data_IF_256987196660
#
_entry.id   IF_256987196660
#
_cell.length_a   1.000
_cell.length_b   1.000
_cell.length_c   1.000
_cell.angle_alpha   90.00
_cell.angle_beta   90.00
_cell.angle_gamma   90.00
#
_symmetry.space_group_name_H-M   'P 1'
#
loop_
_entity.id
_entity.type
_entity.pdbx_description
1 polymer ?
#
# COMPACT_ATOMS: atom_id res chain seq x y z
N UNK A 1 -8.10 29.37 -15.51
CA UNK A 1 -7.73 30.43 -14.39
C UNK A 1 -6.20 30.22 -13.74
N UNK A 2 -5.47 31.32 -14.06
CA UNK A 2 -4.34 30.95 -13.88
C UNK A 2 -3.70 30.34 -12.48
N UNK A 3 -2.31 29.82 -13.00
CA UNK A 3 -1.72 29.06 -11.99
C UNK A 3 -0.08 30.15 -12.06
N UNK A 4 0.06 30.16 -10.52
CA UNK A 4 1.66 31.15 -10.50
C UNK A 4 2.20 30.06 -9.72
N UNK A 5 3.76 30.59 -11.12
CA UNK A 5 4.96 29.76 -10.92
C UNK A 5 5.92 30.73 -10.25
N UNK A 6 6.75 30.55 -9.32
CA UNK A 6 7.67 31.37 -8.61
C UNK A 6 8.92 31.46 -9.92
N UNK A 7 10.01 32.85 -10.06
CA UNK A 7 10.41 33.11 -11.12
C UNK A 7 11.88 32.81 -10.57
N UNK A 8 12.95 31.48 -11.12
CA UNK A 8 13.66 31.41 -10.58
C UNK A 8 15.13 32.48 -11.81
N UNK A 9 15.21 33.38 -11.66
CA UNK A 9 15.92 34.67 -11.78
C UNK A 9 16.40 35.49 -11.06
N UNK A 10 17.62 35.95 -10.00
CA UNK A 10 17.83 37.04 -9.55
C UNK A 10 19.31 36.73 -8.85
N UNK A 11 19.91 35.28 -8.21
CA UNK A 11 21.20 35.13 -7.73
C UNK A 11 22.41 34.88 -8.74
N UNK A 12 22.29 35.14 -9.78
CA UNK A 12 23.43 35.04 -11.01
C UNK A 12 24.24 36.29 -11.36
N UNK A 13 22.43 37.44 -10.81
CA UNK A 13 23.54 39.23 -11.42
C UNK A 13 24.49 39.69 -10.28
N UNK A 14 24.28 38.76 -8.82
CA UNK A 14 25.28 39.63 -7.93
C UNK A 14 26.56 38.93 -7.50
N UNK A 15 26.36 38.13 -8.29
CA UNK A 15 28.04 36.90 -8.47
C UNK A 15 28.84 37.63 -9.35
N UNK A 16 28.16 37.81 -10.43
CA UNK A 16 29.42 38.57 -11.30
C UNK A 16 29.38 40.11 -10.86
N UNK A 17 28.68 40.80 -10.19
CA UNK A 17 29.03 41.74 -9.73
C UNK A 17 30.05 42.34 -8.74
N UNK A 18 30.19 41.39 -8.31
CA UNK A 18 31.23 40.73 -7.20
C UNK A 18 32.54 40.33 -7.46
N UNK A 19 32.65 39.75 -8.35
CA UNK A 19 33.70 39.11 -9.33
C UNK A 19 34.44 40.18 -10.14
N UNK A 20 33.47 41.55 -10.77
CA UNK A 20 34.30 42.59 -11.32
C UNK A 20 34.88 43.52 -10.24
N UNK A 21 34.58 43.99 -9.22
CA UNK A 21 34.71 44.68 -8.23
C UNK A 21 36.00 44.26 -7.32
N UNK A 22 36.48 42.76 -7.47
CA UNK A 22 37.78 42.04 -6.61
C UNK A 22 38.86 42.27 -7.88
N UNK A 23 37.90 42.37 -9.14
CA UNK A 23 39.44 42.60 -10.49
C UNK A 23 40.23 43.68 -10.22
N UNK A 24 39.00 44.65 -10.17
CA UNK A 24 39.25 46.48 -10.76
C UNK A 24 40.36 47.05 -9.15
N UNK A 25 40.32 46.03 -8.03
CA UNK A 25 40.96 46.33 -6.59
C UNK A 25 42.49 45.97 -6.59
N UNK A 26 42.99 44.75 -8.10
CA UNK A 26 44.20 44.35 -7.57
C UNK A 26 44.84 44.75 -8.81
N UNK A 27 44.16 45.47 -10.00
CA UNK A 27 44.91 46.63 -10.94
C UNK A 27 45.53 47.94 -10.53
N UNK A 28 45.04 48.35 -9.29
CA UNK A 28 45.04 49.16 -8.67
C UNK A 28 46.82 49.40 -8.01
N UNK A 29 47.24 48.18 -7.53
CA UNK A 29 48.30 48.18 -6.55
C UNK A 29 49.43 47.78 -6.97
N UNK A 30 49.56 47.77 -8.06
CA UNK A 30 50.60 47.52 -8.96
C UNK A 30 51.68 49.02 -8.91
N UNK A 31 52.16 49.22 -7.98
CA UNK A 31 53.45 50.30 -7.35
C UNK A 31 54.58 49.78 -8.81
N UNK A 32 54.67 50.33 -9.39
CA UNK A 32 55.85 50.49 -10.14
C UNK A 32 57.57 51.05 -9.40
N UNK A 33 57.84 49.78 -9.52
CA UNK A 33 59.32 49.68 -8.72
C UNK A 33 60.47 49.65 -10.30
N UNK A 34 60.94 50.95 -10.85
CA UNK A 34 62.00 51.46 -11.64
C UNK A 34 63.45 50.69 -10.94
N UNK A 35 64.36 49.96 -12.00
CA UNK A 35 65.30 49.09 -12.25
C UNK A 35 66.42 50.20 -11.73
N UNK A 36 67.48 49.62 -10.40
CA UNK A 36 68.59 49.87 -9.78
C UNK A 36 69.78 48.77 -10.76
N UNK A 37 70.95 49.34 -11.47
CA UNK A 37 71.62 48.49 -12.58
C UNK A 37 72.63 47.69 -11.91
N UNK A 38 72.66 46.45 -12.32
CA UNK A 38 73.80 45.83 -12.11
C UNK A 38 75.19 46.38 -12.00
N UNK A 39 76.04 45.62 -11.26
CA UNK A 39 77.42 45.88 -10.86
C UNK A 39 77.87 45.46 -9.68
N UNK A 40 78.11 44.55 -8.98
CA UNK A 40 78.77 43.47 -8.52
C UNK A 40 79.03 41.97 -8.50
N UNK A 41 79.46 41.98 -9.15
CA UNK A 41 79.81 39.59 -9.24
C UNK A 41 80.56 39.87 -8.36
N UNK A 42 80.31 39.07 -7.11
CA UNK A 42 80.99 38.44 -5.75
C UNK A 42 80.68 36.92 -6.04
N UNK A 43 81.78 36.20 -6.62
CA UNK A 43 81.94 34.96 -6.73
C UNK A 43 80.98 34.23 -4.77
N UNK A 44 80.31 33.10 -4.90
CA UNK A 44 80.77 32.71 -3.75
C UNK A 44 80.11 30.94 -4.26
N UNK A 45 81.69 30.21 -4.34
CA UNK A 45 81.87 28.98 -4.39
C UNK A 45 80.53 28.29 -3.63
N UNK A 46 79.34 27.37 -4.13
CA UNK A 46 78.61 26.56 -2.95
C UNK A 46 79.34 25.25 -3.13
N UNK A 47 79.29 24.39 -1.95
CA UNK A 47 79.48 22.86 -1.97
C UNK A 47 78.29 22.58 -2.22
N UNK A 48 78.35 21.38 -2.93
CA UNK A 48 77.22 20.38 -3.57
C UNK A 48 77.28 19.66 -2.33
N UNK A 49 76.01 19.50 -1.88
CA UNK A 49 75.30 18.11 -0.80
C UNK A 49 74.28 17.73 -1.78
N UNK A 50 74.24 16.88 -2.47
CA UNK A 50 73.09 16.10 -2.96
C UNK A 50 72.43 15.38 -2.07
N UNK A 51 70.99 15.77 -2.06
CA UNK A 51 69.78 15.24 -1.98
C UNK A 51 69.39 13.94 -1.07
N UNK A 52 68.87 13.70 0.04
CA UNK A 52 67.50 13.43 -0.44
C UNK A 52 66.67 13.16 1.18
N UNK A 53 65.70 13.78 1.33
CA UNK A 53 64.47 13.20 2.11
C UNK A 53 63.04 14.49 2.36
N UNK A 54 61.86 13.86 1.84
CA UNK A 54 60.69 14.51 1.53
C UNK A 54 59.63 15.23 2.90
N UNK A 55 59.65 16.56 3.29
CA UNK A 55 58.86 17.20 4.34
C UNK A 55 58.10 17.63 4.01
N UNK A 56 56.70 18.06 3.61
CA UNK A 56 55.97 19.20 3.39
C UNK A 56 56.08 20.54 4.13
N UNK A 57 57.40 21.48 4.10
CA UNK A 57 57.88 22.40 5.23
C UNK A 57 56.66 23.73 4.98
N UNK A 58 55.88 24.19 5.41
CA UNK A 58 55.27 24.75 5.92
C UNK A 58 55.66 26.42 5.10
N UNK A 59 55.71 27.23 4.39
CA UNK A 59 56.05 28.98 4.11
C UNK A 59 56.64 29.26 5.12
N UNK A 60 55.85 29.38 6.44
CA UNK A 60 56.21 29.99 7.54
C UNK A 60 57.82 29.50 8.46
N UNK A 61 58.58 28.27 8.09
CA UNK A 61 59.24 27.48 8.36
C UNK A 61 60.53 28.34 7.54
N UNK A 62 60.53 29.19 6.31
CA UNK A 62 61.69 29.74 5.57
C UNK A 62 61.72 31.22 6.24
N UNK A 63 60.66 31.48 6.46
CA UNK A 63 60.65 32.74 7.35
C UNK A 63 60.89 33.06 8.27
N UNK A 64 61.01 32.53 9.19
CA UNK A 64 61.60 32.32 10.46
C UNK A 64 63.23 32.13 10.50
N UNK A 65 63.45 31.18 9.55
CA UNK A 65 64.60 30.60 9.52
C UNK A 65 66.01 32.17 8.82
N UNK A 66 64.85 32.68 7.67
CA UNK A 66 65.73 33.94 7.27
C UNK A 66 65.91 34.88 8.34
N UNK A 67 64.71 35.16 9.03
CA UNK A 67 64.47 36.31 10.15
C UNK A 67 66.28 36.09 10.97
N UNK A 68 65.82 34.48 11.12
CA UNK A 68 66.64 33.75 12.48
C UNK A 68 68.74 33.74 11.96
N UNK A 69 68.66 34.11 10.64
CA UNK A 69 69.82 34.06 10.64
C UNK A 69 70.51 35.76 10.55
N UNK A 70 69.41 36.49 9.75
CA UNK A 70 69.75 37.87 9.79
C UNK A 70 70.24 38.65 10.93
N UNK A 71 69.27 38.24 12.36
CA UNK A 71 69.51 38.56 13.51
C UNK A 71 70.85 38.07 13.94
N UNK A 72 70.85 36.81 13.48
CA UNK A 72 72.56 36.04 13.58
C UNK A 72 73.23 36.91 13.06
N UNK A 73 73.56 37.58 12.17
CA UNK A 73 74.87 38.68 11.40
C UNK A 73 75.11 39.83 12.37
N UNK A 74 73.68 40.69 12.11
CA UNK A 74 73.36 41.56 13.18
C UNK A 74 74.12 41.43 14.19
N UNK A 75 74.11 40.72 14.66
CA UNK A 75 74.93 40.53 16.73
C UNK A 75 75.88 40.06 15.94
N UNK A 76 76.18 39.15 15.26
CA UNK A 76 78.11 39.24 14.47
C UNK A 76 78.77 40.82 14.34
N UNK A 77 77.81 41.49 13.50
CA UNK A 77 78.52 42.86 13.02
C UNK A 77 78.35 43.91 14.32
N UNK A 78 77.47 44.03 15.24
CA UNK A 78 77.73 44.60 16.43
C UNK A 78 78.76 44.25 16.94
N UNK A 79 79.24 42.64 17.39
CA UNK A 79 80.28 42.05 18.16
C UNK A 79 81.68 42.99 17.58
N UNK A 80 81.71 42.68 16.35
CA UNK A 80 83.04 43.11 15.67
C UNK A 80 83.18 44.55 15.76
N UNK A 81 82.06 45.51 15.48
CA UNK A 81 82.24 46.87 16.42
C UNK A 81 82.46 46.95 17.88
N UNK A 82 82.09 46.36 18.85
CA UNK A 82 82.55 46.58 19.71
C UNK A 82 83.29 46.37 20.36
N UNK A 83 84.25 45.47 19.27
CA UNK A 83 85.43 44.87 19.53
C UNK A 83 86.54 45.83 19.05
N UNK A 84 86.58 46.64 17.92
CA UNK A 84 86.94 47.57 17.26
C UNK A 84 87.13 48.92 17.95
N UNK A 85 85.74 49.06 18.58
CA UNK A 85 86.00 50.62 19.52
C UNK A 85 86.96 50.02 20.39
N UNK A 86 86.52 48.62 21.51
CA UNK A 86 87.70 48.18 22.65
C UNK A 86 88.98 48.61 21.73
N UNK A 87 89.60 47.77 20.65
CA UNK A 87 90.97 48.15 20.50
C UNK A 87 91.57 49.92 20.17
N UNK A 88 90.53 50.17 19.78
CA UNK A 88 90.99 51.99 19.80
C UNK A 88 90.73 52.80 20.86
N UNK A 89 90.15 52.28 21.75
CA UNK A 89 90.49 52.66 22.95
C UNK A 89 91.96 52.35 23.60
N UNK A 90 92.48 50.77 23.30
CA UNK A 90 93.38 50.51 23.71
C UNK A 90 94.54 51.66 23.48
N UNK A 91 94.53 51.94 21.89
CA UNK A 91 95.55 52.46 21.28
C UNK A 91 95.80 53.83 21.70
N UNK A 92 94.52 54.44 22.00
CA UNK A 92 94.64 55.70 22.84
C UNK A 92 95.06 56.07 23.96
N UNK A 93 94.81 55.03 24.76
CA UNK A 93 95.76 54.75 25.95
C UNK A 93 97.38 54.79 25.82
N UNK A 94 97.32 53.29 25.16
CA UNK A 94 98.29 53.62 25.01
C UNK A 94 99.40 54.73 24.74
N UNK A 95 98.78 55.51 23.06
CA UNK A 95 99.34 56.24 22.42
C UNK A 95 99.70 57.96 24.08
N UNK A 96 98.47 57.87 25.00
CA UNK A 96 98.88 58.69 26.37
C UNK A 96 99.77 58.41 27.17
N UNK A 97 99.91 56.93 27.48
CA UNK A 97 100.67 56.21 28.50
C UNK A 97 101.69 56.49 27.54
N UNK A 98 102.16 56.58 26.27
CA UNK A 98 103.60 56.71 25.72
C UNK A 98 104.32 57.99 25.56
N UNK A 99 103.26 59.25 25.47
CA UNK A 99 103.49 60.42 25.37
C UNK A 99 103.87 61.06 27.12
N UNK A 100 103.19 60.29 27.90
CA UNK A 100 103.13 60.72 29.88
C UNK A 100 104.78 60.13 29.97
N UNK A 101 105.29 59.21 29.66
CA UNK A 101 106.30 58.19 29.65
C UNK A 101 106.97 59.15 29.15
N UNK A 102 106.96 59.52 28.20
CA UNK A 102 108.45 60.42 27.41
C UNK A 102 108.28 61.71 27.89
N UNK A 103 107.37 62.52 29.06
CA UNK A 103 107.46 64.03 29.66
C UNK A 103 108.21 63.04 31.19
N UNK A 104 107.50 62.31 31.58
CA UNK A 104 108.75 61.80 32.66
C UNK A 104 110.14 61.13 32.45
N UNK A 105 110.01 60.56 31.48
CA UNK A 105 111.98 60.57 31.43
C UNK A 105 112.62 61.81 30.54
N UNK A 106 111.82 62.97 30.13
CA UNK A 106 112.38 64.13 30.00
C UNK A 106 112.52 65.02 31.13
N UNK A 107 111.16 64.78 32.48
CA UNK A 107 111.93 65.30 33.49
C UNK A 107 113.03 64.73 34.48
N UNK A 108 112.79 63.36 34.52
CA UNK A 108 114.05 62.66 35.32
C UNK A 108 115.55 63.28 35.03
N UNK A 109 115.57 63.20 33.68
CA UNK A 109 116.58 63.94 32.76
C UNK A 109 117.14 65.02 33.18
N UNK A 110 116.29 66.00 33.29
CA UNK A 110 116.47 67.52 34.16
C UNK A 110 116.70 67.30 35.64
N UNK A 111 116.29 66.21 36.15
CA UNK A 111 116.09 66.18 37.69
C UNK A 111 117.64 65.68 37.53
N UNK A 112 118.31 64.89 37.13
CA UNK A 112 120.25 64.82 36.83
C UNK A 112 120.46 65.65 36.45
N UNK A 113 119.98 66.41 35.52
CA UNK A 113 121.18 67.78 35.19
C UNK A 113 121.35 68.54 36.16
N UNK A 114 120.23 68.70 36.82
CA UNK A 114 120.12 69.96 38.07
C UNK A 114 121.32 68.80 39.41
N UNK A 115 120.77 67.84 39.49
CA UNK A 115 121.65 67.31 40.28
C UNK A 115 123.40 66.85 40.28
N UNK A 116 123.98 66.89 38.90
CA UNK A 116 125.35 66.98 38.43
C UNK A 116 125.68 68.60 38.39
N UNK A 117 124.95 69.34 38.36
CA UNK A 117 125.19 70.60 38.39
C UNK A 117 125.70 71.46 39.60
N UNK A 118 124.48 70.98 40.69
CA UNK A 118 124.46 70.81 42.20
C UNK A 118 125.59 70.46 42.49
N UNK A 119 126.00 69.16 42.28
CA UNK A 119 127.19 68.36 42.57
C UNK A 119 128.77 69.29 42.44
N UNK A 120 128.66 69.43 40.87
CA UNK A 120 129.73 70.38 40.07
C UNK A 120 129.66 71.85 41.10
N UNK A 121 128.67 72.24 41.40
CA UNK A 121 128.95 73.56 42.04
C UNK A 121 129.22 73.11 43.78
N UNK A 122 128.63 72.32 44.31
CA UNK A 122 129.39 71.44 45.56
C UNK A 122 130.90 71.61 45.06
N UNK A 123 131.61 70.75 44.44
CA UNK A 123 132.94 70.19 44.02
C UNK A 123 133.46 72.15 44.29
N UNK A 124 132.94 72.85 43.24
CA UNK A 124 133.34 74.24 43.16
C UNK A 124 133.48 75.01 44.29
N UNK A 125 132.73 74.86 45.51
CA UNK A 125 132.78 75.48 46.35
C UNK A 125 133.56 74.70 47.69
N UNK A 126 133.96 73.06 47.45
CA UNK A 126 134.93 72.86 48.43
C UNK A 126 136.18 72.72 48.05
N UNK A 127 136.61 73.41 47.12
CA UNK A 127 138.55 73.76 46.38
C UNK A 127 138.66 75.11 46.50
N UNK A 128 139.53 75.08 46.65
CA UNK A 128 140.23 76.45 46.90
C UNK A 128 140.74 77.25 45.45
N UNK A 129 140.38 78.61 45.91
CA UNK A 129 140.59 79.52 44.56
C UNK A 129 140.66 79.43 42.79
N UNK A 130 138.91 78.65 42.99
CA UNK A 130 138.58 78.95 41.18
C UNK A 130 137.51 79.94 41.33
N UNK A 131 137.25 81.37 40.61
CA UNK A 131 135.83 81.82 40.14
C UNK A 131 134.62 82.41 40.71
N UNK A 132 134.42 82.92 41.69
CA UNK A 132 133.32 83.20 42.11
C UNK A 132 132.00 83.48 40.70
N UNK A 133 132.53 83.87 39.68
CA UNK A 133 131.47 84.01 38.73
C UNK A 133 131.10 82.82 37.66
N UNK A 134 131.91 81.70 37.49
CA UNK A 134 130.79 80.47 37.65
C UNK A 134 130.54 79.55 38.38
N UNK A 135 130.20 79.72 39.35
CA UNK A 135 129.28 79.69 40.76
C UNK A 135 127.82 80.34 40.50
N UNK A 136 128.06 81.63 40.21
CA UNK A 136 126.64 82.28 40.24
C UNK A 136 126.23 81.75 38.73
N UNK A 137 126.69 81.56 37.45
CA UNK A 137 126.15 81.13 35.89
C UNK A 137 125.65 79.49 35.93
N UNK A 138 126.63 78.99 36.84
CA UNK A 138 125.80 77.66 37.27
C UNK A 138 124.34 77.63 38.27
N UNK A 139 124.42 78.50 39.45
CA UNK A 139 122.56 78.74 40.57
C UNK A 139 121.69 79.50 39.11
N UNK A 140 122.34 80.53 37.97
CA UNK A 140 121.37 80.82 37.21
C UNK A 140 120.63 79.80 36.44
N UNK A 141 121.55 79.23 36.11
CA UNK A 141 121.42 77.47 35.00
C UNK A 141 120.40 76.77 35.88
N UNK A 142 120.35 76.42 37.30
CA UNK A 142 119.78 75.90 38.30
C UNK A 142 118.60 76.42 38.63
N UNK A 143 118.15 78.08 38.62
CA UNK A 143 117.45 78.60 38.60
C UNK A 143 116.33 78.62 37.14
N UNK A 144 116.81 78.14 36.14
CA UNK A 144 116.32 78.65 34.92
C UNK A 144 115.74 76.62 34.60
N UNK A 145 116.66 75.85 35.14
CA UNK A 145 115.99 75.01 34.96
C UNK A 145 114.70 74.37 35.84
N UNK A 146 114.92 74.88 36.74
CA UNK A 146 113.75 74.68 38.00
C UNK A 146 112.56 75.35 37.79
N UNK A 147 112.35 76.95 37.10
CA UNK A 147 111.26 77.32 36.03
C UNK A 147 110.85 76.62 35.06
N UNK A 148 111.85 76.22 34.21
CA UNK A 148 111.07 74.98 33.07
C UNK A 148 110.51 73.86 33.40
N UNK A 149 111.42 73.38 34.68
CA UNK A 149 110.48 72.12 35.50
C UNK A 149 109.11 72.53 36.10
N UNK A 150 108.58 73.55 36.90
CA UNK A 150 107.26 73.90 37.25
C UNK A 150 106.58 74.54 35.93
N UNK A 151 107.08 74.97 35.00
CA UNK A 151 106.13 75.17 33.90
C UNK A 151 105.28 74.12 33.11
N UNK A 152 106.50 73.27 33.11
CA UNK A 152 106.13 71.79 32.24
C UNK A 152 105.22 70.96 33.87
N UNK A 153 105.39 70.85 34.95
CA UNK A 153 104.30 70.29 36.13
C UNK A 153 103.17 71.35 36.12
N UNK A 154 103.14 72.62 35.74
CA UNK A 154 101.81 73.27 35.21
C UNK A 154 101.05 72.82 34.13
N UNK A 155 102.26 72.46 32.99
CA UNK A 155 101.13 71.86 31.83
C UNK A 155 100.57 70.42 32.15
N UNK A 156 101.39 69.92 32.80
CA UNK A 156 100.90 68.15 32.95
C UNK A 156 99.63 68.21 33.83
N UNK A 157 99.69 69.19 35.09
CA UNK A 157 98.48 69.73 35.38
C UNK A 157 97.08 70.29 35.03
N UNK A 158 97.59 70.92 33.97
CA UNK A 158 96.27 71.71 32.94
C UNK A 158 95.51 70.40 32.31
N UNK A 159 96.83 69.36 31.38
CA UNK A 159 96.07 68.32 30.98
C UNK A 159 95.54 67.16 31.62
N UNK A 160 95.99 67.12 32.81
CA UNK A 160 95.23 66.03 33.23
C UNK A 160 94.13 66.49 33.92
N UNK A 161 93.83 68.02 34.55
CA UNK A 161 92.90 68.30 34.65
C UNK A 161 91.60 68.29 33.45
N UNK A 162 91.59 68.94 32.15
CA UNK A 162 91.31 68.61 31.14
C UNK A 162 90.99 67.23 30.50
N UNK A 163 91.87 66.26 30.89
CA UNK A 163 91.37 65.15 29.99
C UNK A 163 89.83 64.28 31.55
N UNK A 164 90.51 64.53 32.72
CA UNK A 164 89.50 64.28 33.76
C UNK A 164 88.35 64.79 33.70
N UNK A 165 88.28 65.74 33.03
CA UNK A 165 86.95 66.63 32.33
C UNK A 165 86.20 65.88 31.56
N UNK A 166 87.08 65.82 30.31
CA UNK A 166 86.10 65.30 29.31
C UNK A 166 86.45 63.76 29.51
N UNK A 167 87.17 62.48 30.13
CA UNK A 167 86.05 61.49 30.67
C UNK A 167 84.73 61.25 31.41
N UNK A 168 84.73 62.50 32.37
CA UNK A 168 83.76 62.65 33.48
C UNK A 168 82.46 63.37 32.39
N UNK A 169 82.68 63.82 31.23
CA UNK A 169 81.76 63.76 29.93
C UNK A 169 81.45 62.90 29.48
N UNK A 170 82.43 61.97 28.91
CA UNK A 170 82.08 60.79 28.14
C UNK A 170 81.42 59.58 28.67
N UNK A 171 81.59 59.37 30.29
CA UNK A 171 80.98 59.16 31.10
C UNK A 171 79.34 59.06 31.03
N UNK A 172 79.31 60.36 31.47
CA UNK A 172 78.08 60.99 31.50
C UNK A 172 77.33 60.34 30.59
N UNK A 173 77.81 61.00 29.00
CA UNK A 173 77.46 60.77 27.72
C UNK A 173 76.78 58.97 27.41
N UNK A 174 77.78 58.42 27.56
CA UNK A 174 76.99 56.64 27.46
C UNK A 174 76.24 56.54 28.31
N UNK A 175 76.43 57.17 29.81
CA UNK A 175 75.30 56.71 30.20
C UNK A 175 73.86 56.91 30.12
N UNK A 176 73.92 58.02 29.26
CA UNK A 176 72.80 58.95 28.57
C UNK A 176 72.47 57.59 27.29
N UNK A 177 73.31 57.77 26.59
CA UNK A 177 73.22 56.25 25.79
C UNK A 177 72.37 55.00 26.07
N UNK A 178 73.57 54.75 26.94
CA UNK A 178 72.51 53.28 28.04
C UNK A 178 71.11 53.20 28.10
N UNK A 179 70.66 54.51 28.80
CA UNK A 179 69.23 54.76 29.39
C UNK A 179 68.54 54.68 28.24
N UNK A 180 69.03 55.87 26.99
CA UNK A 180 68.22 55.73 26.00
C UNK A 180 68.00 54.32 25.25
N UNK A 181 68.84 53.39 25.53
CA UNK A 181 68.63 52.37 24.67
C UNK A 181 68.23 51.06 25.22
N UNK A 182 68.39 51.12 26.40
CA UNK A 182 67.40 50.57 27.61
C UNK A 182 65.71 51.00 27.70
N UNK A 183 65.58 52.25 27.87
CA UNK A 183 64.34 52.68 27.21
C UNK A 183 63.63 52.35 25.63
N UNK A 184 64.75 52.48 24.74
CA UNK A 184 64.00 51.75 23.54
C UNK A 184 63.67 50.42 23.16
N UNK A 185 63.91 49.16 24.06
CA UNK A 185 64.32 47.77 24.22
C UNK A 185 63.06 47.71 25.14
N UNK A 186 62.57 48.31 26.25
CA UNK A 186 61.30 48.45 26.73
C UNK A 186 60.09 48.81 26.17
N UNK A 187 60.54 49.77 25.24
CA UNK A 187 59.30 49.92 24.62
C UNK A 187 58.85 49.03 23.64
N UNK A 188 59.98 48.70 22.90
CA UNK A 188 59.42 47.52 21.83
C UNK A 188 59.47 45.74 22.55
N UNK A 189 59.69 45.90 23.61
CA UNK A 189 58.97 44.71 24.37
C UNK A 189 57.63 44.96 24.71
N UNK A 190 56.95 46.40 25.19
CA UNK A 190 55.84 46.75 25.79
C UNK A 190 54.97 46.75 24.24
N UNK A 191 55.38 46.98 23.32
CA UNK A 191 54.60 47.12 21.93
C UNK A 191 54.31 45.34 21.38
N UNK A 192 55.50 44.78 21.16
CA UNK A 192 55.27 43.12 21.14
C UNK A 192 54.07 42.57 22.40
N UNK A 193 54.26 42.97 23.52
CA UNK A 193 53.46 42.18 24.26
C UNK A 193 52.01 42.61 24.20
N UNK A 194 51.77 44.00 23.61
CA UNK A 194 50.88 44.52 22.84
C UNK A 194 49.78 43.85 21.83
N UNK A 195 51.16 43.99 21.17
CA UNK A 195 50.22 42.96 19.54
C UNK A 195 50.05 41.31 20.02
N UNK A 196 51.20 40.88 21.07
CA UNK A 196 50.72 39.63 21.40
C UNK A 196 49.03 39.28 22.25
N UNK A 197 49.10 40.41 22.83
CA UNK A 197 47.68 40.14 23.45
C UNK A 197 46.49 40.40 22.57
N UNK A 198 46.50 41.42 21.32
CA UNK A 198 45.91 41.77 20.12
C UNK A 198 45.21 40.32 19.82
N UNK A 199 46.69 39.82 19.32
CA UNK A 199 46.36 38.40 18.57
C UNK A 199 45.53 37.20 19.15
N UNK A 200 46.05 37.24 20.76
CA UNK A 200 45.31 36.20 21.70
C UNK A 200 43.91 36.73 21.56
N UNK A 201 43.46 37.53 22.39
CA UNK A 201 42.10 38.24 22.13
C UNK A 201 41.70 37.79 20.80
N UNK A 202 41.95 37.90 19.46
CA UNK A 202 41.29 37.79 18.36
C UNK A 202 41.41 36.40 18.12
N UNK A 203 41.95 35.24 18.34
CA UNK A 203 42.51 33.88 18.45
C UNK A 203 41.39 33.21 19.44
N UNK A 204 41.27 33.86 20.45
CA UNK A 204 39.88 33.75 21.60
C UNK A 204 38.96 34.26 20.85
N UNK A 205 38.32 35.08 20.24
CA UNK A 205 37.04 35.45 19.41
C UNK A 205 37.16 34.29 18.58
N UNK A 206 37.58 34.15 17.77
CA UNK A 206 37.71 33.19 16.63
C UNK A 206 37.16 31.53 16.69
N UNK A 207 37.99 31.39 18.00
CA UNK A 207 37.44 29.81 18.65
C UNK A 207 36.12 30.02 19.27
N UNK A 208 35.98 30.88 20.13
CA UNK A 208 34.46 31.45 20.57
C UNK A 208 33.58 30.88 19.41
N UNK A 209 33.68 32.06 18.53
CA UNK A 209 32.71 31.67 16.87
C UNK A 209 32.95 30.63 16.55
N UNK A 210 33.49 29.63 16.18
CA UNK A 210 33.70 28.27 16.04
C UNK A 210 33.19 27.73 16.42
N UNK A 211 33.05 27.54 17.74
CA UNK A 211 32.13 26.77 18.48
C UNK A 211 30.71 26.97 18.26
N UNK A 212 30.15 28.27 18.58
CA UNK A 212 29.11 28.45 17.75
C UNK A 212 28.45 28.26 16.59
N UNK A 213 29.11 28.18 15.79
CA UNK A 213 28.64 27.63 14.87
C UNK A 213 28.38 26.06 14.44
N UNK A 214 29.40 25.43 15.11
CA UNK A 214 29.84 23.94 15.27
C UNK A 214 28.43 23.53 16.16
N UNK A 215 27.50 24.08 17.14
CA UNK A 215 26.34 23.81 17.66
C UNK A 215 25.30 24.27 16.63
N UNK A 216 25.92 25.63 16.04
CA UNK A 216 24.27 25.74 15.18
C UNK A 216 24.60 24.67 13.79
N UNK A 217 25.48 23.76 13.51
CA UNK A 217 25.37 23.26 12.34
C UNK A 217 24.89 21.79 12.85
N UNK A 218 25.13 21.35 14.14
CA UNK A 218 24.70 20.21 14.86
C UNK A 218 23.18 19.92 15.55
N UNK A 219 22.17 21.89 15.41
CA UNK A 219 20.88 21.83 15.66
C UNK A 219 20.41 21.55 14.38
N UNK A 220 21.01 22.23 13.13
CA UNK A 220 20.70 21.89 11.94
C UNK A 220 20.85 20.41 11.20
N UNK A 221 21.74 19.79 11.92
CA UNK A 221 21.87 18.37 11.48
C UNK A 221 20.47 17.13 12.21
N UNK A 222 20.43 17.64 13.46
CA UNK A 222 19.32 16.75 14.43
C UNK A 222 18.04 17.26 13.51
N UNK A 223 17.70 18.80 13.04
CA UNK A 223 16.52 19.17 12.45
C UNK A 223 16.13 18.27 11.13
N UNK A 224 17.32 18.29 10.33
CA UNK A 224 17.37 17.55 9.68
C UNK A 224 17.05 15.87 9.40
N UNK A 225 17.72 15.27 10.37
CA UNK A 225 17.67 13.87 10.62
C UNK A 225 16.27 13.49 10.79
N UNK A 226 15.48 14.85 11.88
CA UNK A 226 14.21 14.08 12.57
C UNK A 226 12.83 14.79 10.53
N UNK A 227 13.03 15.52 10.13
CA UNK A 227 12.38 16.05 8.82
C UNK A 227 12.40 14.61 8.28
N UNK A 228 14.09 13.97 7.85
CA UNK A 228 14.39 12.63 6.93
C UNK A 228 13.30 11.66 7.53
N UNK A 229 13.25 11.64 8.95
CA UNK A 229 12.76 10.53 9.53
C UNK A 229 10.62 10.65 9.57
N UNK A 230 10.47 11.68 9.46
CA UNK A 230 8.58 12.20 9.18
C UNK A 230 8.65 11.89 7.88
N UNK A 231 9.52 12.30 7.00
CA UNK A 231 9.31 12.04 5.34
C UNK A 231 9.15 10.17 5.30
N UNK A 232 10.16 9.37 5.81
CA UNK A 232 10.07 8.20 5.77
C UNK A 232 8.64 7.75 6.83
N UNK A 233 8.06 8.53 7.42
CA UNK A 233 6.41 7.50 8.33
C UNK A 233 5.47 8.59 6.89
N UNK A 234 5.66 9.77 6.42
CA UNK A 234 4.89 10.15 5.76
C UNK A 234 4.46 9.02 4.23
N UNK A 235 5.72 8.76 4.08
CA UNK A 235 5.92 7.59 3.04
C UNK A 235 5.09 6.57 2.66
N UNK A 236 5.13 6.25 4.29
CA UNK A 236 4.89 4.49 4.87
C UNK A 236 3.11 4.98 4.77
N UNK A 237 2.60 6.03 5.76
CA UNK A 237 1.39 6.03 5.28
C UNK A 237 0.68 6.13 3.83
N UNK A 238 1.06 6.79 3.22
CA UNK A 238 0.78 7.34 1.48
C UNK A 238 0.68 6.18 1.08
N UNK A 239 1.79 5.21 1.09
CA UNK A 239 1.75 3.65 0.93
C UNK A 239 0.45 2.92 1.06
N UNK A 240 0.00 2.96 2.11
CA UNK A 240 -0.76 2.41 2.60
C UNK A 240 -2.36 3.04 2.38
N UNK A 241 -2.35 4.08 1.87
CA UNK A 241 -3.50 5.04 1.54
C UNK A 241 -3.66 4.76 0.02
N UNK A 242 -2.13 4.44 -0.46
CA UNK A 242 -2.37 4.00 -2.07
C UNK A 242 -3.47 2.84 -2.35
N UNK A 243 -3.09 1.31 -1.44
CA UNK A 243 -3.26 0.63 -1.13
C UNK A 243 -4.61 0.64 -0.61
N UNK A 244 -5.35 1.09 -0.20
CA UNK A 244 -6.64 1.39 0.10
C UNK A 244 -7.82 1.80 -0.99
N UNK A 245 -6.86 2.79 -1.32
CA UNK A 245 -7.87 3.42 -2.76
C UNK A 245 -7.64 2.34 -4.09
N UNK A 246 -6.82 1.65 -4.14
CA UNK A 246 -6.78 0.65 -4.83
C UNK A 246 -8.29 -0.27 -4.57
N UNK A 247 -7.54 -0.99 -3.68
CA UNK A 247 -8.73 -1.33 -2.93
C UNK A 247 -10.26 -1.13 -2.98
N UNK A 248 -10.57 -0.13 -2.49
CA UNK A 248 -12.00 0.71 -3.08
C UNK A 248 -12.32 0.80 -4.53
N UNK A 249 -11.23 0.97 -5.77
CA UNK A 249 -11.45 1.18 -6.88
C UNK A 249 -11.84 -0.08 -7.57
N UNK A 250 -11.02 -1.50 -7.41
CA UNK A 250 -11.35 -2.79 -7.47
C UNK A 250 -13.16 -3.33 -6.93
N UNK A 251 -13.50 -2.76 -5.93
CA UNK A 251 -14.53 -2.85 -4.73
C UNK A 251 -15.62 -2.02 -5.80
N UNK A 252 -15.21 -0.98 -6.05
CA UNK A 252 -16.39 -0.47 -6.91
C UNK A 252 -16.83 -0.99 -8.44
N UNK A 253 -15.30 -1.14 -8.84
CA UNK A 253 -15.69 -2.17 -10.23
C UNK A 253 -16.98 -3.54 -10.25
N UNK A 254 -16.38 -4.42 -9.02
CA UNK A 254 -17.16 -5.38 -8.64
C UNK A 254 -18.54 -4.65 -8.52
N UNK A 255 -19.16 -3.80 -7.81
CA UNK A 255 -20.30 -3.22 -7.26
C UNK A 255 -20.93 -3.14 -8.58
N UNK A 256 -20.35 -1.90 -9.75
CA UNK A 256 -20.73 -1.50 -10.77
C UNK A 256 -20.82 -2.89 -11.62
N UNK A 257 -20.39 -4.39 -11.84
CA UNK A 257 -20.48 -5.22 -12.49
C UNK A 257 -21.82 -6.10 -11.80
N UNK A 258 -21.96 -6.15 -10.35
CA UNK A 258 -23.11 -6.75 -10.01
C UNK A 258 -24.61 -5.98 -10.15
N UNK A 259 -24.70 -5.00 -10.18
CA UNK A 259 -25.27 -3.79 -10.41
C UNK A 259 -26.15 -3.56 -12.09
N UNK A 260 -24.97 -3.86 -12.70
CA UNK A 260 -24.98 -4.11 -14.55
C UNK A 260 -26.21 -5.76 -14.79
N UNK A 261 -25.56 -6.41 -13.96
CA UNK A 261 -26.23 -7.95 -14.06
C UNK A 261 -27.14 -8.06 -13.18
N UNK A 262 -27.68 -7.29 -12.13
CA UNK A 262 -29.32 -7.07 -11.47
C UNK A 262 -30.34 -6.31 -12.77
N UNK A 263 -29.66 -5.20 -13.08
CA UNK A 263 -30.37 -4.74 -14.27
C UNK A 263 -30.37 -5.37 -15.50
N UNK A 264 -29.86 -6.39 -16.09
CA UNK A 264 -30.00 -7.23 -16.97
C UNK A 264 -31.27 -8.28 -16.42
N UNK A 265 -31.28 -8.52 -15.22
CA UNK A 265 -32.10 -9.85 -14.63
C UNK A 265 -33.49 -9.05 -14.33
N UNK A 266 -33.86 -7.51 -13.66
CA UNK A 266 -34.85 -6.80 -13.52
C UNK A 266 -35.52 -6.43 -15.00
N UNK A 267 -34.63 -6.58 -16.15
CA UNK A 267 -35.13 -6.19 -17.55
C UNK A 267 -36.03 -7.57 -18.01
N UNK A 268 -35.36 -8.83 -18.31
CA UNK A 268 -35.32 -10.50 -18.42
C UNK A 268 -36.90 -10.09 -17.14
N UNK A 269 -37.01 -9.83 -16.51
CA UNK A 269 -38.26 -10.44 -15.67
C UNK A 269 -39.55 -9.26 -16.08
N UNK A 270 -39.26 -7.80 -16.33
CA UNK A 270 -40.22 -7.42 -17.33
C UNK A 270 -40.60 -7.75 -18.19
N UNK A 271 -39.54 -8.38 -19.20
CA UNK A 271 -40.08 -8.82 -20.53
C UNK A 271 -41.34 -9.98 -20.28
N UNK A 272 -40.33 -11.09 -19.23
CA UNK A 272 -41.41 -11.72 -19.12
C UNK A 272 -42.92 -11.47 -18.64
N UNK A 273 -43.05 -10.43 -17.54
CA UNK A 273 -44.20 -10.04 -16.76
C UNK A 273 -44.91 -9.82 -18.31
N UNK A 274 -44.33 -8.73 -19.22
CA UNK A 274 -45.31 -8.72 -20.41
C UNK A 274 -45.74 -9.86 -21.24
N UNK A 275 -44.87 -10.73 -21.49
CA UNK A 275 -45.36 -12.00 -22.03
C UNK A 275 -46.57 -12.78 -21.22
N UNK A 276 -46.56 -13.04 -19.74
CA UNK A 276 -47.69 -13.52 -18.77
C UNK A 276 -49.19 -12.86 -19.05
N UNK A 277 -48.77 -11.03 -18.95
CA UNK A 277 -50.27 -10.18 -19.36
C UNK A 277 -51.07 -10.51 -20.69
N UNK A 278 -49.84 -10.53 -21.46
CA UNK A 278 -50.69 -11.59 -23.11
C UNK A 278 -51.16 -12.49 -22.87
N UNK A 279 -50.37 -13.62 -22.29
CA UNK A 279 -51.22 -14.84 -21.84
C UNK A 279 -52.92 -14.78 -20.95
N UNK A 280 -52.58 -14.18 -19.79
CA UNK A 280 -53.60 -13.59 -19.07
C UNK A 280 -55.04 -13.12 -20.09
N UNK A 281 -54.48 -11.91 -20.93
CA UNK A 281 -55.62 -11.35 -21.48
C UNK A 281 -55.94 -12.07 -23.02
N UNK A 282 -55.40 -13.27 -23.52
CA UNK A 282 -56.00 -14.37 -24.19
C UNK A 282 -57.05 -15.55 -23.51
N UNK A 283 -56.49 -15.67 -21.97
CA UNK A 283 -57.38 -16.13 -21.10
C UNK A 283 -58.19 -15.56 -20.82
N UNK A 284 -58.44 -14.59 -20.59
CA UNK A 284 -59.71 -13.73 -20.50
C UNK A 284 -60.37 -13.58 -21.70
N UNK A 285 -60.22 -13.37 -22.82
CA UNK A 285 -60.71 -13.19 -24.18
C UNK A 285 -61.29 -14.73 -24.55
N UNK A 286 -60.84 -16.09 -24.16
CA UNK A 286 -61.56 -17.05 -24.32
C UNK A 286 -62.57 -17.61 -22.77
N UNK A 287 -62.07 -17.35 -21.61
CA UNK A 287 -63.08 -17.28 -21.04
C UNK A 287 -64.50 -16.20 -21.33
N UNK A 288 -64.49 -15.15 -21.92
CA UNK A 288 -65.78 -14.56 -22.39
C UNK A 288 -66.30 -14.98 -23.78
N UNK A 289 -65.59 -15.46 -24.39
CA UNK A 289 -66.23 -16.55 -25.38
C UNK A 289 -66.76 -17.57 -24.95
N UNK A 290 -65.93 -18.41 -23.80
CA UNK A 290 -66.91 -19.80 -23.40
C UNK A 290 -68.32 -19.44 -22.15
N UNK A 291 -68.30 -17.68 -21.77
CA UNK A 291 -69.58 -17.46 -21.26
C UNK A 291 -70.62 -17.16 -22.25
N UNK A 292 -70.08 -16.54 -23.59
CA UNK A 292 -71.24 -16.47 -24.10
C UNK A 292 -71.61 -17.91 -25.25
N UNK A 293 -71.08 -18.64 -25.33
CA UNK A 293 -71.51 -19.57 -25.88
C UNK A 293 -71.98 -20.96 -24.15
N UNK A 294 -72.14 -20.68 -23.07
CA UNK A 294 -72.43 -21.10 -21.88
C UNK A 294 -74.30 -20.25 -21.64
N UNK A 295 -74.12 -19.37 -21.84
CA UNK A 295 -75.46 -18.13 -22.24
C UNK A 295 -76.42 -18.74 -23.05
N UNK A 296 -75.78 -18.66 -24.24
CA UNK A 296 -76.21 -19.60 -25.75
C UNK A 296 -76.90 -20.48 -25.22
N UNK A 297 -76.35 -21.75 -25.12
CA UNK A 297 -76.95 -22.70 -24.70
C UNK A 297 -77.97 -22.75 -23.56
N UNK A 298 -77.75 -22.15 -22.23
CA UNK A 298 -78.91 -21.64 -21.31
C UNK A 298 -80.24 -21.20 -21.94
N UNK A 299 -79.72 -20.59 -23.15
CA UNK A 299 -81.08 -19.84 -24.10
C UNK A 299 -81.78 -20.91 -24.59
N UNK A 300 -80.87 -22.13 -25.19
CA UNK A 300 -81.15 -23.10 -26.36
C UNK A 300 -82.14 -23.90 -24.74
N UNK A 301 -81.77 -24.29 -24.10
CA UNK A 301 -81.98 -25.13 -22.98
C UNK A 301 -83.56 -24.19 -22.27
N UNK A 302 -83.83 -23.23 -21.99
CA UNK A 302 -84.92 -22.45 -21.48
C UNK A 302 -86.09 -22.72 -22.85
N UNK A 303 -85.38 -22.80 -23.93
CA UNK A 303 -86.84 -22.55 -25.52
C UNK A 303 -86.84 -23.95 -25.55
N UNK A 304 -86.00 -25.19 -25.52
CA UNK A 304 -85.98 -26.36 -25.20
C UNK A 304 -87.06 -26.73 -24.08
N UNK A 305 -86.65 -26.38 -23.08
CA UNK A 305 -87.88 -26.58 -21.82
C UNK A 305 -88.96 -25.99 -22.11
N UNK A 306 -89.16 -24.60 -22.35
CA UNK A 306 -90.49 -24.15 -22.54
C UNK A 306 -91.17 -24.87 -23.88
N UNK A 307 -90.76 -25.51 -24.84
CA UNK A 307 -91.29 -26.45 -26.25
C UNK A 307 -91.90 -28.06 -25.05
N UNK A 308 -91.16 -28.01 -24.72
CA UNK A 308 -91.70 -29.40 -23.43
C UNK A 308 -92.82 -29.21 -23.06
N UNK A 309 -92.43 -28.10 -21.74
CA UNK A 309 -93.65 -27.74 -21.45
C UNK A 309 -95.18 -27.16 -22.34
N UNK A 310 -95.07 -26.87 -23.48
CA UNK A 310 -96.04 -26.09 -24.23
C UNK A 310 -95.98 -27.26 -25.13
N UNK A 311 -95.78 -28.59 -25.03
CA UNK A 311 -96.05 -30.15 -25.70
C UNK A 311 -97.16 -30.54 -24.68
N UNK A 312 -98.22 -30.07 -24.46
CA UNK A 312 -99.59 -30.20 -24.15
C UNK A 312 -100.44 -31.74 -25.03
N UNK A 313 -100.06 -30.97 -26.29
CA UNK A 313 -100.00 -31.56 -27.11
C UNK A 313 -99.50 -33.58 -27.08
N UNK A 314 -98.06 -33.58 -27.56
CA UNK A 314 -97.76 -35.02 -26.79
C UNK A 314 -98.08 -35.60 -25.90
N UNK A 315 -98.47 -34.72 -24.76
CA UNK A 315 -98.91 -35.25 -23.68
C UNK A 315 -100.34 -35.97 -23.69
N UNK A 316 -100.99 -34.85 -24.25
CA UNK A 316 -102.30 -35.32 -24.19
C UNK A 316 -102.85 -36.48 -25.44
N UNK A 317 -101.90 -36.44 -26.49
CA UNK A 317 -101.97 -37.43 -27.62
C UNK A 317 -101.51 -39.22 -26.72
N UNK A 318 -100.50 -38.87 -25.64
CA UNK A 318 -100.04 -39.89 -24.97
C UNK A 318 -100.96 -40.41 -24.00
N UNK A 319 -101.55 -39.85 -23.48
CA UNK A 319 -102.65 -39.72 -22.54
C UNK A 319 -103.51 -40.59 -22.86
N UNK A 320 -104.56 -39.95 -24.58
CA UNK A 320 -105.77 -40.40 -24.87
C UNK A 320 -105.40 -42.26 -25.85
N UNK A 321 -104.52 -42.16 -26.40
CA UNK A 321 -103.54 -43.46 -25.99
C UNK A 321 -103.85 -44.37 -25.64
N UNK A 322 -102.97 -44.05 -24.72
CA UNK A 322 -103.06 -45.19 -22.84
C UNK A 322 -104.76 -45.62 -22.62
N UNK A 323 -105.55 -44.47 -23.08
CA UNK A 323 -106.84 -45.16 -21.74
C UNK A 323 -107.73 -45.44 -23.53
N UNK A 324 -107.38 -45.16 -24.67
CA UNK A 324 -107.91 -46.11 -25.67
C UNK A 324 -107.55 -47.38 -25.45
N UNK A 325 -105.92 -47.50 -25.50
CA UNK A 325 -105.60 -49.08 -25.69
C UNK A 325 -106.20 -49.85 -24.39
N UNK A 326 -106.21 -48.94 -23.23
CA UNK A 326 -107.18 -49.89 -22.05
C UNK A 326 -108.33 -50.69 -22.17
N UNK A 327 -109.07 -49.08 -22.41
CA UNK A 327 -110.70 -49.93 -23.02
C UNK A 327 -110.71 -50.94 -24.15
N UNK A 328 -109.53 -51.02 -25.31
CA UNK A 328 -109.70 -52.19 -26.13
C UNK A 328 -109.24 -53.80 -25.45
N UNK A 329 -108.87 -54.04 -24.63
CA UNK A 329 -108.20 -54.69 -23.26
C UNK A 329 -109.43 -55.10 -22.42
N UNK A 330 -110.10 -54.12 -22.12
CA UNK A 330 -111.27 -54.02 -21.20
C UNK A 330 -112.63 -54.89 -22.49
N UNK A 331 -112.71 -54.15 -23.22
CA UNK A 331 -113.64 -55.03 -24.41
C UNK A 331 -113.41 -56.31 -24.86
N UNK A 332 -112.02 -56.81 -24.92
CA UNK A 332 -111.43 -57.96 -25.34
C UNK A 332 -111.78 -59.08 -24.24
N UNK A 333 -111.50 -59.07 -23.22
CA UNK A 333 -111.06 -59.54 -21.69
C UNK A 333 -112.91 -59.66 -21.53
N UNK A 334 -113.77 -59.13 -21.71
CA UNK A 334 -115.12 -59.09 -22.19
C UNK A 334 -115.84 -60.09 -22.96
N UNK A 335 -115.48 -59.83 -24.07
CA UNK A 335 -115.34 -61.03 -25.37
C UNK A 335 -114.91 -62.42 -25.15
N UNK A 336 -113.76 -62.73 -24.60
CA UNK A 336 -113.21 -63.42 -23.81
C UNK A 336 -114.21 -64.34 -23.21
N UNK A 337 -114.74 -63.85 -22.22
CA UNK A 337 -115.84 -64.69 -21.31
C UNK A 337 -117.11 -64.73 -22.05
N UNK A 338 -117.50 -64.05 -22.59
CA UNK A 338 -118.91 -64.45 -23.29
C UNK A 338 -118.47 -65.84 -24.49
N UNK A 339 -116.82 -65.99 -25.16
CA UNK A 339 -117.06 -67.10 -25.66
C UNK A 339 -116.90 -68.42 -24.43
N UNK A 340 -115.96 -68.14 -23.53
CA UNK A 340 -115.96 -69.34 -22.24
C UNK A 340 -117.38 -69.53 -21.94
N UNK A 341 -118.36 -68.43 -21.62
CA UNK A 341 -119.18 -68.72 -21.57
C UNK A 341 -120.33 -69.86 -22.64
N UNK A 342 -119.88 -69.50 -23.96
CA UNK A 342 -120.70 -70.11 -24.84
C UNK A 342 -120.14 -71.35 -24.90
N UNK A 343 -118.88 -71.60 -25.02
CA UNK A 343 -117.74 -73.09 -25.03
C UNK A 343 -118.49 -73.62 -23.71
N UNK A 344 -118.78 -73.60 -22.75
CA UNK A 344 -119.31 -74.16 -21.36
C UNK A 344 -120.81 -74.70 -21.42
N UNK A 345 -121.77 -73.57 -21.98
CA UNK A 345 -122.90 -74.30 -22.88
C UNK A 345 -123.21 -75.09 -23.94
N UNK A 346 -121.91 -75.04 -24.97
CA UNK A 346 -121.59 -76.10 -26.07
C UNK A 346 -121.58 -77.36 -25.43
N UNK A 347 -120.75 -77.38 -24.55
CA UNK A 347 -120.06 -78.58 -23.74
C UNK A 347 -121.12 -79.30 -22.83
N UNK A 348 -122.21 -78.52 -22.39
CA UNK A 348 -123.28 -79.21 -21.31
C UNK A 348 -123.99 -79.93 -22.17
N UNK A 349 -124.39 -79.23 -23.29
CA UNK A 349 -125.03 -79.46 -24.34
C UNK A 349 -124.84 -80.98 -25.06
N UNK A 350 -123.44 -80.82 -25.94
CA UNK A 350 -123.18 -82.49 -25.66
C UNK A 350 -123.23 -83.21 -24.80
N UNK A 351 -122.27 -82.89 -23.34
CA UNK A 351 -122.76 -83.70 -22.81
C UNK A 351 -124.17 -84.26 -22.66
N UNK A 352 -125.04 -83.58 -22.51
CA UNK A 352 -126.91 -84.40 -22.38
C UNK A 352 -126.98 -85.19 -23.27
N UNK A 353 -126.68 -84.68 -24.38
CA UNK A 353 -126.96 -85.47 -26.21
C UNK A 353 -126.35 -86.81 -25.79
N UNK A 354 -124.90 -87.15 -25.35
CA UNK A 354 -124.35 -88.03 -25.33
C UNK A 354 -124.63 -89.32 -24.42
N UNK A 355 -125.81 -88.63 -23.26
CA UNK A 355 -125.83 -89.11 -22.32
C UNK A 355 -127.63 -89.90 -22.68
N UNK A 356 -128.30 -88.92 -23.34
CA UNK A 356 -129.76 -89.59 -23.83
C UNK A 356 -129.08 -90.44 -25.02
N UNK A 357 -128.34 -90.37 -25.60
CA UNK A 357 -128.14 -91.36 -26.29
C UNK A 357 -127.51 -92.96 -25.91
N UNK A 358 -126.33 -92.66 -24.75
CA UNK A 358 -126.47 -93.59 -23.58
C UNK A 358 -127.27 -94.07 -23.45
N UNK A 359 -128.63 -93.86 -22.63
CA UNK A 359 -129.37 -93.90 -22.43
C UNK A 359 -130.80 -95.13 -23.47
N UNK A 360 -130.38 -94.60 -24.54
CA UNK A 360 -131.02 -94.68 -25.77
C UNK A 360 -130.38 -96.12 -26.10
N UNK A 361 -129.56 -96.66 -26.37
CA UNK A 361 -128.71 -97.69 -26.96
C UNK A 361 -128.61 -98.57 -25.58
N UNK A 362 -128.75 -98.29 -24.20
CA UNK A 362 -129.17 -98.98 -23.15
C UNK A 362 -130.52 -99.59 -23.18
N UNK A 363 -131.40 -98.97 -23.39
CA UNK A 363 -132.74 -98.88 -23.35
C UNK A 363 -133.12 -100.48 -25.17
N UNK A 364 -132.39 -99.94 -25.98
CA UNK A 364 -132.66 -100.75 -27.09
C UNK A 364 -131.89 -102.35 -26.62
N UNK A 365 -131.03 -102.23 -26.03
CA UNK A 365 -130.44 -103.59 -25.15
C UNK A 365 -131.00 -104.03 -24.58
N UNK A 366 -132.00 -103.71 -23.76
CA UNK A 366 -132.78 -104.45 -22.64
C UNK A 366 -133.77 -105.14 -23.49
N UNK A 367 -134.70 -104.08 -24.80
CA UNK A 367 -135.27 -104.65 -25.47
C UNK A 367 -134.97 -105.94 -26.20
N UNK A 368 -134.09 -105.61 -26.90
CA UNK A 368 -133.38 -107.05 -27.48
C UNK A 368 -133.16 -108.23 -26.90
N UNK A 369 -132.92 -108.24 -25.69
CA UNK A 369 -132.21 -109.32 -24.42
C UNK A 369 -134.17 -109.77 -24.57
N UNK A 370 -134.83 -108.92 -23.85
CA UNK A 370 -136.24 -109.44 -23.83
C UNK A 370 -136.71 -110.06 -24.97
N UNK A 371 -136.85 -109.58 -25.85
CA UNK A 371 -137.23 -110.12 -27.27
C UNK A 371 -136.12 -111.60 -27.25
N UNK A 372 -135.06 -111.55 -27.08
CA UNK A 372 -134.54 -112.93 -27.09
C UNK A 372 -134.81 -113.96 -26.42
N UNK A 373 -134.93 -113.65 -25.34
CA UNK A 373 -135.79 -114.56 -24.30
C UNK A 373 -137.60 -115.18 -24.66
N UNK A 374 -137.69 -114.11 -25.19
CA UNK A 374 -139.58 -114.46 -25.88
C UNK A 374 -139.11 -115.32 -26.91
N UNK A 375 -138.48 -115.45 -27.68
CA UNK A 375 -137.89 -116.26 -28.72
C UNK A 375 -137.16 -117.72 -28.65
N UNK A 376 -136.37 -117.73 -27.05
CA UNK A 376 -136.26 -118.63 -26.97
C UNK A 376 -136.98 -119.75 -25.68
N UNK A 377 -137.98 -119.11 -25.64
CA UNK A 377 -139.49 -119.58 -25.03
C UNK A 377 -140.16 -120.16 -25.80
N UNK A 378 -140.50 -119.52 -26.83
CA UNK A 378 -141.58 -120.26 -28.23
C UNK A 378 -140.86 -121.58 -28.79
N UNK A 379 -139.49 -121.20 -29.04
CA UNK A 379 -138.89 -122.02 -29.64
C UNK A 379 -138.57 -123.53 -29.10
N UNK A 380 -138.73 -122.99 -27.02
CA UNK A 380 -138.73 -124.34 -26.27
C UNK A 380 -140.43 -124.96 -26.36
N UNK A 381 -141.52 -124.64 -26.73
CA UNK A 381 -142.78 -124.37 -26.71
C UNK A 381 -143.08 -125.28 -27.61
N UNK A 382 -142.16 -124.81 -28.83
CA UNK A 382 -142.38 -125.87 -30.43
C UNK A 382 -141.91 -127.45 -30.38
N UNK A 383 -140.65 -127.24 -29.72
CA UNK A 383 -139.53 -128.29 -29.80
C UNK A 383 -140.73 -129.27 -28.45
N UNK A 384 -141.13 -128.70 -27.60
CA UNK A 384 -142.38 -129.59 -26.49
C UNK A 384 -143.33 -130.09 -27.75
N UNK A 385 -144.00 -129.64 -28.11
CA UNK A 385 -144.88 -129.75 -29.15
C UNK A 385 -144.69 -130.96 -30.40
N UNK A 386 -143.84 -130.95 -30.83
CA UNK A 386 -143.16 -131.08 -31.99
C UNK A 386 -142.88 -132.58 -31.30
N UNK A 387 -142.37 -132.93 -29.95
CA UNK A 387 -142.22 -133.81 -29.05
C UNK A 387 -143.64 -135.03 -28.76
N UNK A 388 -143.84 -134.19 -28.47
CA UNK A 388 -145.73 -134.58 -28.25
C UNK A 388 -146.02 -135.09 -29.51
N UNK A 389 -146.49 -134.86 -30.74
CA UNK A 389 -146.97 -134.72 -31.78
C UNK A 389 -146.40 -136.12 -32.38
N UNK A 390 -144.90 -136.20 -32.52
CA UNK A 390 -144.12 -137.09 -33.01
C UNK A 390 -144.30 -138.99 -32.11
N UNK A 391 -144.42 -138.72 -30.58
CA UNK A 391 -145.16 -139.32 -30.08
C UNK A 391 -146.52 -140.07 -29.79
N UNK A 392 -147.33 -139.54 -30.64
CA UNK A 392 -148.34 -139.30 -30.51
C UNK A 392 -148.48 -140.31 -32.31
N UNK A 393 -147.79 -139.69 -33.25
CA UNK A 393 -147.55 -140.19 -34.56
C UNK A 393 -147.02 -141.96 -34.61
N UNK A 394 -145.96 -142.27 -34.02
CA UNK A 394 -145.25 -143.25 -34.09
C UNK A 394 -146.16 -144.69 -32.87
N UNK A 395 -146.97 -143.50 -32.06
CA UNK A 395 -148.19 -144.61 -30.86
C UNK A 395 -148.90 -145.24 -31.78
N UNK A 396 -149.42 -144.39 -32.67
CA UNK A 396 -150.63 -145.05 -33.73
C UNK A 396 -150.46 -145.53 -34.85
N UNK A 397 -149.04 -145.24 -35.51
CA UNK A 397 -148.45 -146.14 -36.54
C UNK A 397 -148.25 -147.74 -36.19
N UNK A 398 -147.56 -147.53 -34.25
CA UNK A 398 -147.36 -149.05 -33.95
C UNK A 398 -148.10 -149.96 -33.55
N UNK A 399 -149.24 -149.27 -33.20
CA UNK A 399 -150.61 -149.92 -32.88
C UNK A 399 -151.85 -150.37 -34.22
N UNK A 400 -151.53 -149.78 -35.21
CA UNK A 400 -151.97 -150.03 -36.50
C UNK A 400 -151.20 -151.31 -37.09
N UNK A 401 -149.86 -151.49 -37.01
CA UNK A 401 -148.91 -152.54 -37.78
C UNK A 401 -148.81 -153.97 -36.54
N UNK A 402 -149.23 -153.72 -35.59
CA UNK A 402 -149.56 -154.65 -34.56
C UNK A 402 -150.85 -155.33 -34.76
N UNK A 403 -151.90 -154.24 -35.54
CA UNK A 403 -153.31 -155.10 -35.47
C UNK A 403 -153.35 -155.59 -36.68
N UNK A 404 -152.07 -155.28 -37.98
CA UNK A 404 -151.74 -155.53 -39.10
C UNK A 404 -151.82 -157.12 -38.97
N UNK A 405 -150.32 -157.19 -38.24
CA UNK A 405 -149.82 -158.67 -37.75
C UNK A 405 -150.66 -159.69 -37.21
N UNK A 406 -151.71 -158.92 -36.63
CA UNK A 406 -153.12 -160.23 -35.85
C UNK A 406 -153.36 -160.35 -36.65
N UNK A 407 -154.14 -160.31 -37.78
CA UNK A 407 -154.91 -160.33 -39.25
C UNK A 407 -154.10 -160.95 -40.00
N UNK A 408 -153.18 -160.88 -40.19
CA UNK A 408 -152.40 -161.87 -41.15
C UNK A 408 -151.87 -163.72 -40.18
N UNK A 409 -151.62 -163.51 -39.09
CA UNK A 409 -151.38 -164.53 -38.23
C UNK A 409 -153.09 -165.41 -38.23
N UNK A 410 -154.26 -165.49 -38.29
CA UNK A 410 -155.60 -165.18 -38.52
C UNK A 410 -155.54 -166.23 -40.05
N UNK A 411 -155.39 -165.90 -40.76
CA UNK A 411 -155.25 -166.49 -41.97
C UNK A 411 -154.25 -167.73 -42.29
N UNK A 412 -153.04 -168.18 -41.78
CA UNK A 412 -152.44 -169.12 -41.97
C UNK A 412 -153.00 -170.12 -40.94
N UNK A 413 -153.66 -170.16 -40.94
CA UNK A 413 -154.32 -171.53 -39.82
C UNK A 413 -155.40 -171.96 -40.34
N UNK A 414 -155.53 -171.84 -41.72
CA UNK A 414 -156.11 -173.00 -42.61
C UNK A 414 -155.06 -173.93 -43.84
#
# INVERSE_FOLDING_TARGET
>A
FQRHTPSQTDDKSIAHQTAQTVRRRVEECEIQTDPVPENVKVVIQRPEIETETQSTQSEGSFVQQAQYNSLAHELYLTNELVQDLKDTEQLMRDRASKQLAKKDQQLELQQTRIDMLLKERQNFMDGEESSKMDAENLTKQVQQCRATIKQQQSIIAEMTKSHSEEVENLKKQNADIRATFQHSQDREKEMHEEERNVLSQKLSTAISKLHDAQRMLQDREDELFKLKHDQQLNDRKLSRHERTVKQYEEDISKLKQEVQEQYISIRQLDDNILSRDEQIQRLKDAQIKSQEKMDDLSSVIRELRARLSSNEYDTQMYNNLKTSHEQMRKDYDKKIEQLKTIISQLHTKIQNQSNDFQEELLSQKQAFEKQLKTLQQEHAREMEQWELEAGSHLKSKRDALFKQLQDEQTKTCN
#
